data_IF_368324750710
#
_entry.id   IF_368324750710
#
_cell.length_a   1.000
_cell.length_b   1.000
_cell.length_c   1.000
_cell.angle_alpha   90.00
_cell.angle_beta   90.00
_cell.angle_gamma   90.00
#
_symmetry.space_group_name_H-M   'P 1'
#
loop_
_entity.id
_entity.type
_entity.pdbx_description
1 polymer ?
#
# COMPACT_ATOMS: atom_id res chain seq x y z
N UNK A 1 8.90 4.03 2.02
CA UNK A 1 7.67 5.67 1.87
C UNK A 1 6.87 5.93 3.40
N UNK A 2 6.25 7.03 3.65
CA UNK A 2 5.32 7.65 4.66
C UNK A 2 4.39 7.85 4.33
N UNK A 3 3.02 7.85 4.34
CA UNK A 3 1.56 8.11 3.62
C UNK A 3 1.46 9.77 4.81
N UNK A 4 1.04 10.89 3.77
CA UNK A 4 0.63 12.00 4.71
C UNK A 4 -0.78 11.84 4.96
N UNK A 5 -0.84 11.95 5.86
CA UNK A 5 -2.53 11.81 6.89
C UNK A 5 -1.98 13.01 7.70
N UNK A 6 -2.78 14.06 8.11
CA UNK A 6 -2.78 15.01 9.35
C UNK A 6 -3.33 14.05 10.66
N UNK A 7 -4.25 12.64 10.17
CA UNK A 7 -4.59 11.63 11.11
C UNK A 7 -3.05 11.05 11.21
N UNK A 8 -3.16 10.36 12.44
CA UNK A 8 -2.40 9.35 12.63
C UNK A 8 -2.91 8.19 12.76
N UNK A 9 -2.19 6.79 12.01
CA UNK A 9 -2.71 5.58 12.51
C UNK A 9 -2.76 4.99 13.97
N UNK A 10 -3.67 3.87 14.49
CA UNK A 10 -3.58 3.46 15.89
C UNK A 10 -1.80 3.16 15.94
N UNK A 11 -1.48 2.50 15.25
CA UNK A 11 -0.02 1.93 15.25
C UNK A 11 0.59 2.81 13.60
N UNK A 12 1.33 3.39 14.07
CA UNK A 12 2.00 4.28 12.80
C UNK A 12 2.98 3.14 12.06
N UNK A 13 3.91 2.21 12.75
CA UNK A 13 4.54 1.65 12.51
C UNK A 13 4.38 0.66 11.73
N UNK A 14 3.70 -0.32 12.15
CA UNK A 14 2.40 -1.32 11.53
C UNK A 14 1.76 -1.09 10.56
N UNK A 15 1.84 0.26 10.04
CA UNK A 15 0.52 0.84 9.09
C UNK A 15 1.70 1.25 7.79
N UNK A 16 2.78 1.44 8.53
CA UNK A 16 3.51 2.16 7.34
C UNK A 16 4.45 1.02 6.62
N UNK A 17 4.37 0.05 7.51
CA UNK A 17 5.15 -1.10 7.34
C UNK A 17 4.45 -1.94 5.92
N UNK A 18 2.68 -2.12 6.57
CA UNK A 18 2.28 -2.80 5.64
C UNK A 18 1.91 -1.79 4.47
N UNK A 19 2.05 -0.77 4.13
CA UNK A 19 1.48 0.82 3.28
C UNK A 19 3.08 0.23 1.97
N UNK A 20 4.44 0.23 2.77
CA UNK A 20 5.80 -0.39 1.99
C UNK A 20 5.58 -1.22 1.21
N UNK A 21 5.03 -2.86 2.26
CA UNK A 21 4.79 -4.08 1.45
C UNK A 21 4.00 -4.10 -0.13
N UNK A 22 2.92 -3.39 0.04
CA UNK A 22 1.55 -3.65 -0.28
C UNK A 22 1.96 -2.71 -1.51
N UNK A 23 2.67 -1.63 -1.56
CA UNK A 23 3.17 -0.40 -2.42
C UNK A 23 4.26 -1.36 -3.45
N UNK A 24 5.08 -2.01 -2.52
CA UNK A 24 6.38 -2.93 -3.94
C UNK A 24 5.49 -4.15 -4.60
N UNK A 25 4.71 -4.38 -3.83
CA UNK A 25 3.67 -5.62 -4.74
C UNK A 25 3.25 -4.92 -5.97
N UNK A 26 2.05 -3.77 -5.61
CA UNK A 26 1.82 -3.40 -6.99
C UNK A 26 2.74 -2.67 -7.76
N UNK A 27 3.92 -2.42 -7.52
CA UNK A 27 4.98 -1.47 -8.13
C UNK A 27 5.04 -2.74 -9.17
N UNK A 28 5.51 -3.89 -9.11
CA UNK A 28 5.56 -5.03 -9.36
C UNK A 28 4.64 -5.63 -10.70
N UNK A 29 3.18 -5.96 -10.02
CA UNK A 29 2.54 -6.24 -10.50
C UNK A 29 1.96 -5.02 -11.94
N UNK A 30 2.78 -3.49 -11.49
CA UNK A 30 2.35 -2.16 -12.69
C UNK A 30 3.17 -2.75 -13.56
N UNK A 31 4.35 -3.09 -13.18
CA UNK A 31 5.28 -3.11 -14.37
C UNK A 31 5.19 -4.56 -15.32
N UNK A 32 4.78 -5.51 -14.51
CA UNK A 32 4.34 -6.53 -15.25
C UNK A 32 3.37 -6.50 -16.67
N UNK A 33 2.11 -5.81 -16.57
CA UNK A 33 1.23 -5.63 -17.41
C UNK A 33 2.03 -4.95 -19.29
N UNK A 34 3.28 -4.96 -19.01
CA UNK A 34 3.62 -4.35 -20.39
C UNK A 34 3.25 -2.53 -20.60
N UNK A 35 3.82 -2.43 -21.34
CA UNK A 35 3.27 -0.79 -22.35
C UNK A 35 2.09 0.05 -21.90
N UNK A 36 1.02 -0.71 -21.99
CA UNK A 36 -0.29 -0.21 -21.92
C UNK A 36 -0.77 0.11 -20.03
N UNK A 37 -0.33 -1.17 -19.39
CA UNK A 37 -0.93 -1.07 -18.01
C UNK A 37 0.12 -0.99 -16.81
N UNK A 38 -0.03 0.76 -16.73
CA UNK A 38 1.19 0.41 -16.04
C UNK A 38 0.50 1.23 -13.94
N UNK A 39 -0.42 0.64 -14.03
CA UNK A 39 -1.29 0.69 -12.48
C UNK A 39 -1.52 -0.82 -12.05
N UNK A 40 -1.60 -0.45 -10.94
CA UNK A 40 -1.75 -1.92 -9.65
C UNK A 40 -2.96 -1.36 -9.00
N UNK A 41 -4.07 -1.80 -8.17
CA UNK A 41 -5.09 -1.58 -6.92
C UNK A 41 -4.89 -2.26 -6.29
N UNK A 42 -4.84 -2.48 -4.86
CA UNK A 42 -4.73 -3.27 -3.96
C UNK A 42 -5.06 -2.70 -2.06
N UNK A 43 -5.41 -3.87 -1.48
CA UNK A 43 -5.50 -3.70 -0.52
C UNK A 43 -4.14 -4.75 0.52
N UNK A 44 -4.24 -4.30 2.09
CA UNK A 44 -3.70 -5.03 2.91
C UNK A 44 -4.17 -5.31 4.37
N UNK A 45 -4.33 -6.04 4.69
CA UNK A 45 -4.48 -5.87 6.25
C UNK A 45 -3.77 -5.69 7.38
N UNK A 46 -3.76 -4.54 8.13
CA UNK A 46 -2.49 -4.16 8.69
C UNK A 46 -2.88 -4.44 10.14
N UNK A 47 -4.28 -4.66 10.61
CA UNK A 47 -4.63 -5.18 11.64
C UNK A 47 -6.02 -5.44 11.55
N UNK A 48 -6.70 -6.19 12.88
CA UNK A 48 -8.02 -6.44 13.10
C UNK A 48 -8.74 -5.88 12.80
N UNK A 49 -8.54 -4.12 13.00
CA UNK A 49 -9.97 -3.06 12.68
C UNK A 49 -9.19 -2.12 11.62
N UNK A 50 -7.64 -2.27 10.93
CA UNK A 50 -7.26 -1.80 10.40
C UNK A 50 -7.00 -2.58 8.68
N UNK A 51 -7.78 -1.72 7.88
CA UNK A 51 -7.32 -2.32 6.57
C UNK A 51 -6.30 -1.08 5.71
N UNK A 52 -5.27 -1.25 5.02
CA UNK A 52 -4.25 -0.09 3.72
C UNK A 52 -4.93 -0.45 2.64
N UNK A 53 -4.86 0.51 1.84
CA UNK A 53 -5.42 0.58 0.23
C UNK A 53 -4.37 1.94 -0.41
N UNK A 54 -4.13 0.90 -2.02
CA UNK A 54 -2.77 1.59 -3.16
C UNK A 54 -3.48 1.19 -3.80
N UNK A 55 -2.83 2.01 -4.50
CA UNK A 55 -2.81 2.53 -6.44
C UNK A 55 -1.46 2.90 -6.75
#
# INVERSE_FOLDING_TARGET
>A
MKAFNPMKASNPDQFNQTLNELLNELSTEATAGGPLHKYAVGNATASSSQTVYAT
#
